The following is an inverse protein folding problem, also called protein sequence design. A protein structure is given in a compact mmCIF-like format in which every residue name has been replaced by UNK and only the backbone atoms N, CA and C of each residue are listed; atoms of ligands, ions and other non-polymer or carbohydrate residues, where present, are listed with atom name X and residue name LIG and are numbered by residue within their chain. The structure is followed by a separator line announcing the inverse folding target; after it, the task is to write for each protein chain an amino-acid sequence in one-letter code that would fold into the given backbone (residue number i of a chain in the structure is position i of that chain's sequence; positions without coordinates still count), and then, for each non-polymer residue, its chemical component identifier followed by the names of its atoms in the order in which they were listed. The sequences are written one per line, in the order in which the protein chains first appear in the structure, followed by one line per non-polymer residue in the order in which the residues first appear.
data_IF_614483859233
#
_entry.id   IF_614483859233
#
_cell.length_a   1.000
_cell.length_b   1.000
_cell.length_c   1.000
_cell.angle_alpha   90.00
_cell.angle_beta   90.00
_cell.angle_gamma   90.00
#
_symmetry.space_group_name_H-M   'P 1'
#
loop_
_entity.id
_entity.type
_entity.pdbx_description
1 polymer ?
#
# COMPACT_ATOMS: atom_id res chain seq x y z
N UNK A 1 -25.69 34.65 16.59
CA UNK A 1 -24.10 34.20 16.43
C UNK A 1 -23.97 32.72 16.83
N UNK A 2 -24.88 32.42 18.18
CA UNK A 2 -24.22 31.22 18.77
C UNK A 2 -24.73 30.17 18.08
N UNK A 3 -25.43 30.34 16.65
CA UNK A 3 -25.67 28.83 15.75
C UNK A 3 -24.15 29.15 14.71
N UNK A 4 -23.88 29.91 14.10
CA UNK A 4 -22.94 29.91 13.97
C UNK A 4 -21.80 29.17 14.84
N UNK A 5 -21.89 29.48 15.60
CA UNK A 5 -20.14 28.42 16.41
C UNK A 5 -20.57 27.30 16.40
N UNK A 6 -21.67 27.07 16.52
CA UNK A 6 -22.40 25.59 16.90
C UNK A 6 -22.35 24.66 15.44
N UNK A 7 -22.12 25.72 14.51
CA UNK A 7 -22.37 25.20 13.11
C UNK A 7 -20.61 25.07 12.71
N UNK A 8 -19.61 25.51 13.21
CA UNK A 8 -18.47 25.29 12.72
C UNK A 8 -17.63 24.45 13.87
N UNK A 9 -18.47 24.24 15.15
CA UNK A 9 -17.83 23.89 15.62
C UNK A 9 -18.42 21.78 15.57
N UNK A 10 -19.63 22.09 15.04
CA UNK A 10 -20.21 20.32 14.27
C UNK A 10 -19.09 20.09 13.56
N UNK A 11 -18.70 20.25 12.60
CA UNK A 11 -17.59 20.65 10.95
C UNK A 11 -16.74 20.41 11.89
N UNK A 12 -15.71 21.41 12.58
CA UNK A 12 -14.75 20.61 13.30
C UNK A 12 -14.78 19.06 13.77
N UNK A 13 -15.78 19.10 14.65
CA UNK A 13 -15.59 17.64 15.33
C UNK A 13 -15.82 16.49 14.12
N UNK A 14 -16.52 16.77 13.41
CA UNK A 14 -16.44 16.08 11.77
C UNK A 14 -15.56 15.62 11.03
N UNK A 15 -14.95 16.72 11.10
CA UNK A 15 -13.48 16.80 10.63
C UNK A 15 -12.27 16.38 11.27
N UNK A 16 -12.31 16.18 12.37
CA UNK A 16 -11.55 15.33 12.90
C UNK A 16 -11.50 13.80 13.29
N UNK A 17 -12.98 13.53 13.35
CA UNK A 17 -13.08 12.30 13.83
C UNK A 17 -12.90 11.53 12.21
N UNK A 18 -13.08 12.31 11.07
CA UNK A 18 -12.90 11.87 9.98
C UNK A 18 -11.22 11.61 9.86
N UNK A 19 -10.71 12.50 9.83
CA UNK A 19 -9.05 12.56 10.23
C UNK A 19 -8.22 11.20 10.84
N UNK A 20 -8.80 11.12 12.48
CA UNK A 20 -8.58 10.46 12.81
C UNK A 20 -8.85 8.59 12.85
N UNK A 21 -10.10 8.39 12.28
CA UNK A 21 -10.17 7.27 11.81
C UNK A 21 -9.71 7.04 10.41
N UNK A 22 -9.30 8.03 9.90
CA UNK A 22 -8.39 7.66 8.84
C UNK A 22 -7.46 7.52 8.92
N UNK A 23 -6.13 8.41 9.54
CA UNK A 23 -4.77 8.41 9.88
C UNK A 23 -4.51 7.79 10.99
N UNK A 24 -4.96 8.17 12.33
CA UNK A 24 -4.54 7.45 13.59
C UNK A 24 -5.82 6.24 14.30
N UNK A 25 -7.00 6.26 13.66
CA UNK A 25 -7.38 5.23 14.10
C UNK A 25 -7.18 3.69 13.35
N UNK A 26 -6.72 3.63 12.23
CA UNK A 26 -6.16 2.92 11.41
C UNK A 26 -4.83 2.49 11.04
N UNK A 27 -4.42 1.42 11.30
CA UNK A 27 -3.11 0.73 11.03
C UNK A 27 -2.74 0.09 10.12
N UNK A 28 -1.69 0.15 9.31
CA UNK A 28 -1.32 -0.50 8.21
C UNK A 28 -0.35 -1.44 8.36
N UNK A 29 -0.47 -2.89 8.34
CA UNK A 29 0.72 -3.48 8.27
C UNK A 29 1.04 -4.60 6.86
N UNK A 30 1.92 -4.93 6.72
CA UNK A 30 2.50 -5.47 5.61
C UNK A 30 2.87 -6.98 5.57
N UNK A 31 2.82 -7.98 5.05
CA UNK A 31 3.10 -9.40 5.19
C UNK A 31 3.62 -9.58 3.82
N UNK A 32 4.84 -10.76 3.71
CA UNK A 32 4.47 -11.69 2.42
C UNK A 32 4.27 -12.70 3.40
N UNK A 33 3.36 -13.52 2.47
CA UNK A 33 2.96 -14.68 2.72
C UNK A 33 3.46 -15.91 2.01
N UNK A 34 4.27 -16.57 2.39
CA UNK A 34 4.12 -18.27 1.52
C UNK A 34 3.73 -18.82 1.98
N UNK A 35 2.94 -19.95 1.28
CA UNK A 35 2.46 -20.94 1.61
C UNK A 35 3.16 -22.29 1.92
N UNK A 36 3.86 -22.60 2.90
CA UNK A 36 4.77 -23.98 3.11
C UNK A 36 5.52 -24.52 1.78
N UNK A 37 6.23 -24.49 0.88
CA UNK A 37 6.13 -24.85 -0.56
C UNK A 37 5.13 -25.12 -1.50
N UNK A 38 3.94 -24.70 -1.17
CA UNK A 38 2.81 -24.89 -2.28
C UNK A 38 2.18 -23.69 -2.34
N UNK A 39 2.33 -22.99 -3.81
CA UNK A 39 1.57 -22.00 -4.32
C UNK A 39 2.92 -20.51 -4.32
N UNK A 40 2.46 -19.33 -4.95
CA UNK A 40 3.26 -18.62 -5.27
C UNK A 40 3.11 -17.89 -4.10
N UNK A 41 4.37 -17.31 -3.72
CA UNK A 41 4.33 -16.23 -2.20
C UNK A 41 3.29 -14.74 -2.71
N UNK A 42 2.53 -14.29 -1.74
CA UNK A 42 2.13 -13.34 -1.94
C UNK A 42 2.42 -12.23 -1.35
N UNK A 43 2.27 -10.50 -1.56
CA UNK A 43 2.54 -9.69 -0.60
C UNK A 43 0.93 -8.97 -0.50
N UNK A 44 0.78 -9.04 1.30
CA UNK A 44 -0.41 -8.41 2.01
C UNK A 44 -0.30 -7.06 2.54
N UNK A 45 -1.30 -6.21 2.13
CA UNK A 45 -1.30 -5.05 3.45
C UNK A 45 -2.76 -5.33 3.70
N UNK A 46 -2.57 -5.25 5.06
CA UNK A 46 -3.99 -5.32 5.93
C UNK A 46 -4.15 -3.85 6.50
N UNK A 47 -5.31 -3.83 7.39
CA UNK A 47 -5.70 -2.64 7.48
C UNK A 47 -6.41 -2.90 8.85
N UNK A 48 -6.33 -3.00 10.41
CA UNK A 48 -6.14 -2.76 11.71
C UNK A 48 -7.10 -1.65 12.04
N UNK A 49 -8.14 -1.67 12.33
CA UNK A 49 -9.01 -0.58 13.41
C UNK A 49 -9.68 -1.24 14.11
N UNK A 50 -9.24 -0.82 15.66
CA UNK A 50 -9.35 -1.06 16.80
C UNK A 50 -8.95 -3.04 16.78
N UNK A 51 -10.53 -3.35 16.97
CA UNK A 51 -10.01 -5.31 17.03
C UNK A 51 -10.42 -5.89 15.67
N UNK A 52 -10.70 -4.67 14.37
CA UNK A 52 -11.08 -5.33 13.21
C UNK A 52 -10.18 -5.11 12.41
N UNK A 53 -9.85 -6.37 11.56
CA UNK A 53 -8.22 -6.77 10.69
C UNK A 53 -9.05 -6.97 8.90
N UNK A 54 -8.74 -5.94 8.15
CA UNK A 54 -9.27 -6.19 6.88
C UNK A 54 -7.98 -6.67 5.86
N UNK A 55 -7.53 -7.27 4.73
CA UNK A 55 -7.00 -7.45 3.86
C UNK A 55 -7.88 -6.10 2.79
N UNK A 56 -6.74 -5.56 2.93
CA UNK A 56 -6.58 -4.23 1.99
C UNK A 56 -6.40 -4.34 -0.16
N UNK A 57 -5.10 -5.17 0.31
CA UNK A 57 -4.85 -5.55 -1.00
C UNK A 57 -3.70 -6.76 -0.63
N UNK A 58 -3.61 -7.94 -1.76
CA UNK A 58 -3.61 -9.08 -2.24
C UNK A 58 -2.87 -9.17 -3.62
N UNK A 59 -1.89 -9.32 -3.61
CA UNK A 59 -0.82 -9.01 -4.93
C UNK A 59 0.40 -10.02 -4.68
N UNK A 60 0.52 -10.66 -6.22
CA UNK A 60 1.75 -11.64 -6.32
C UNK A 60 3.09 -11.24 -5.96
N UNK A 61 3.96 -11.73 -4.78
CA UNK A 61 5.04 -11.48 -4.58
C UNK A 61 6.16 -10.73 -6.33
N UNK A 62 6.01 -11.89 -6.52
CA UNK A 62 6.98 -11.83 -8.16
C UNK A 62 6.70 -10.73 -9.01
N UNK A 63 5.09 -10.19 -9.19
CA UNK A 63 4.48 -8.94 -9.90
C UNK A 63 5.13 -7.32 -9.44
N UNK A 64 5.41 -7.42 -8.18
CA UNK A 64 6.78 -6.79 -7.76
C UNK A 64 7.93 -6.41 -8.90
N UNK A 65 7.67 -5.20 -9.46
CA UNK A 65 8.65 -4.91 -10.39
C UNK A 65 9.45 -3.95 -10.05
N UNK A 66 9.58 -2.63 -9.11
CA UNK A 66 10.24 -1.87 -8.30
C UNK A 66 9.84 -1.41 -6.96
N UNK A 67 10.13 -1.41 -6.41
CA UNK A 67 10.69 -0.56 -4.73
C UNK A 67 11.28 0.99 -4.83
N UNK A 68 10.85 1.70 -4.80
CA UNK A 68 11.83 2.72 -4.54
C UNK A 68 11.17 3.69 -3.59
N UNK A 69 12.32 4.83 -2.89
CA UNK A 69 12.12 5.39 -2.17
C UNK A 69 11.94 6.64 -2.61
N UNK A 70 10.83 7.46 -2.53
CA UNK A 70 10.22 8.53 -3.03
C UNK A 70 9.64 9.51 -1.75
N UNK A 71 9.61 11.15 -2.07
CA UNK A 71 8.88 11.70 -1.69
C UNK A 71 7.62 11.64 -1.81
N UNK A 72 6.41 12.19 -0.86
CA UNK A 72 5.11 11.62 -1.51
C UNK A 72 4.53 12.73 -2.45
N UNK A 73 4.78 13.90 -3.08
CA UNK A 73 5.47 14.79 -4.33
C UNK A 73 5.71 14.11 -5.54
N UNK A 74 7.23 13.22 -5.25
CA UNK A 74 7.55 12.31 -6.11
C UNK A 74 6.61 11.58 -6.71
N UNK A 75 6.07 10.16 -5.69
CA UNK A 75 5.29 9.35 -5.71
C UNK A 75 4.14 9.54 -6.71
N UNK A 76 3.44 10.64 -6.02
CA UNK A 76 2.08 11.09 -6.47
C UNK A 76 2.50 11.67 -8.32
N UNK A 77 3.05 12.07 -8.57
CA UNK A 77 3.45 12.63 -9.51
C UNK A 77 4.10 11.57 -10.80
N UNK A 78 4.78 10.68 -10.46
CA UNK A 78 4.98 8.89 -10.62
C UNK A 78 3.68 8.44 -10.83
N UNK A 79 3.17 8.01 -9.68
CA UNK A 79 1.88 7.60 -9.88
C UNK A 79 0.81 7.79 -10.99
N UNK A 80 0.20 9.38 -11.61
CA UNK A 80 -0.21 9.83 -12.34
C UNK A 80 0.66 10.00 -13.94
N UNK A 81 1.68 10.09 -13.98
CA UNK A 81 2.45 9.78 -14.88
C UNK A 81 1.83 8.08 -15.78
N UNK A 82 2.36 7.25 -14.79
CA UNK A 82 2.11 5.69 -15.23
C UNK A 82 0.54 5.51 -15.93
N UNK A 83 0.04 6.21 -15.45
CA UNK A 83 -1.49 6.11 -15.66
C UNK A 83 -2.17 5.07 -14.96
N UNK A 84 -1.87 3.98 -14.13
CA UNK A 84 -2.13 3.33 -13.63
C UNK A 84 -3.08 2.94 -12.55
N UNK A 85 -4.12 2.40 -11.53
CA UNK A 85 -4.48 2.73 -10.73
C UNK A 85 -3.67 2.78 -9.37
N UNK A 86 -3.71 3.85 -8.65
CA UNK A 86 -2.93 3.70 -7.16
C UNK A 86 -3.64 3.39 -6.12
N UNK A 87 -3.28 3.19 -5.65
CA UNK A 87 -3.52 2.64 -3.74
C UNK A 87 -2.02 3.48 -2.86
N UNK A 88 -3.21 4.32 -1.39
CA UNK A 88 -2.56 4.56 -1.13
C UNK A 88 -2.81 4.39 0.53
N UNK A 89 -1.36 3.70 0.94
CA UNK A 89 -1.33 3.26 2.22
C UNK A 89 -0.79 3.42 3.52
N UNK A 90 -0.80 5.00 3.67
CA UNK A 90 0.06 5.68 4.58
C UNK A 90 -0.66 5.49 5.79
N UNK A 91 -0.01 5.23 6.74
CA UNK A 91 -0.48 5.63 8.42
C UNK A 91 -0.35 7.49 8.62
N UNK A 92 0.66 8.13 8.27
CA UNK A 92 1.12 9.19 8.81
C UNK A 92 -0.05 10.57 7.73
N UNK A 93 -0.31 11.42 8.33
CA UNK A 93 -1.22 12.33 7.42
C UNK A 93 -0.05 12.84 6.71
N UNK A 94 0.93 13.38 6.52
CA UNK A 94 2.06 14.10 5.69
C UNK A 94 3.40 13.20 5.81
N UNK A 95 3.40 12.23 4.88
CA UNK A 95 5.09 11.54 5.00
C UNK A 95 5.96 12.13 4.69
N UNK A 96 6.98 12.21 4.85
CA UNK A 96 8.06 13.04 4.47
C UNK A 96 8.68 11.89 3.47
N UNK A 97 8.56 10.81 3.08
CA UNK A 97 9.61 9.32 2.88
C UNK A 97 8.38 8.53 2.59
N UNK A 98 7.69 7.85 1.34
CA UNK A 98 7.41 7.15 1.23
C UNK A 98 7.66 6.38 0.15
N UNK A 99 7.27 4.57 -0.03
CA UNK A 99 7.90 3.79 -0.84
C UNK A 99 6.67 3.80 -1.87
N UNK A 100 7.38 3.76 -3.46
CA UNK A 100 6.26 3.46 -4.44
C UNK A 100 6.83 1.83 -4.58
N UNK A 101 5.75 0.98 -4.53
CA UNK A 101 5.70 -0.05 -5.06
C UNK A 101 5.05 -0.12 -6.10
N UNK A 102 5.57 -0.76 -7.28
CA UNK A 102 5.30 -0.92 -8.72
C UNK A 102 4.92 -2.50 -8.91
N UNK A 103 3.93 -2.87 -9.12
CA UNK A 103 3.36 -4.32 -9.51
C UNK A 103 2.61 -4.04 -10.95
N UNK A 104 3.16 -5.24 -11.43
CA UNK A 104 2.72 -5.42 -12.98
C UNK A 104 2.80 -6.83 -12.99
N UNK A 105 2.07 -7.75 -13.25
CA UNK A 105 1.31 -9.01 -13.85
C UNK A 105 0.96 -8.93 -15.03
N UNK A 106 0.64 -10.41 -15.69
CA UNK A 106 -0.31 -10.52 -16.66
C UNK A 106 -1.47 -9.72 -17.05
N UNK A 107 -2.30 -9.74 -15.76
CA UNK A 107 -3.93 -9.94 -15.36
C UNK A 107 -4.06 -8.42 -14.55
N UNK A 108 -2.98 -8.08 -13.95
CA UNK A 108 -2.84 -7.03 -12.96
C UNK A 108 -1.80 -5.52 -13.02
N UNK A 109 -2.13 -4.62 -12.53
CA UNK A 109 -1.44 -3.78 -13.07
C UNK A 109 -1.92 -2.39 -11.35
N UNK A 110 -0.83 -2.14 -10.82
CA UNK A 110 -1.59 -1.17 -9.58
C UNK A 110 0.13 -0.66 -9.46
N UNK A 111 -0.28 0.47 -8.32
CA UNK A 111 0.58 0.96 -8.29
C UNK A 111 0.71 1.31 -6.39
N UNK A 112 1.28 0.75 -5.58
CA UNK A 112 0.95 1.12 -3.82
C UNK A 112 2.20 2.32 -3.69
N UNK A 113 1.72 3.11 -2.73
CA UNK A 113 2.05 3.88 -2.10
C UNK A 113 2.19 3.73 -0.67
N UNK A 114 3.46 3.31 -0.14
CA UNK A 114 3.18 2.49 1.51
C UNK A 114 4.32 3.43 2.20
N UNK A 115 4.32 3.37 3.56
CA UNK A 115 5.08 3.85 5.15
C UNK A 115 5.89 2.67 5.56
N UNK A 116 7.01 2.39 5.54
CA UNK A 116 7.42 1.68 6.45
C UNK A 116 8.76 2.06 6.53
N UNK A 117 9.71 0.63 7.29
CA UNK A 117 10.89 0.97 7.62
C UNK A 117 12.13 0.51 5.97
N UNK A 118 13.43 1.20 5.92
CA UNK A 118 14.20 0.68 4.98
C UNK A 118 14.37 -0.59 4.75
N UNK A 119 14.68 -1.29 6.29
CA UNK A 119 15.07 -2.68 5.93
C UNK A 119 13.87 -3.72 5.66
N UNK A 120 12.39 -3.16 5.84
CA UNK A 120 11.52 -4.18 5.36
C UNK A 120 11.20 -3.92 4.28
N UNK A 121 11.24 -3.12 3.45
CA UNK A 121 11.31 -2.85 2.08
C UNK A 121 12.38 -3.22 0.99
N UNK A 122 14.01 -2.65 1.39
CA UNK A 122 14.97 -3.81 0.94
C UNK A 122 14.65 -5.18 0.98
N UNK A 123 14.37 -6.09 2.06
CA UNK A 123 13.85 -7.15 2.43
C UNK A 123 12.68 -7.83 1.33
N UNK A 124 12.13 -6.67 0.68
CA UNK A 124 10.68 -7.06 0.29
C UNK A 124 10.88 -6.82 -1.46
N UNK A 125 12.14 -6.26 -1.54
CA UNK A 125 12.66 -5.59 -3.00
C UNK A 125 13.42 -7.12 -2.95
N UNK A 126 14.28 -7.46 -2.05
CA UNK A 126 15.17 -9.07 -2.60
C UNK A 126 14.05 -10.09 -2.72
N UNK A 127 12.81 -10.35 -1.69
CA UNK A 127 12.15 -11.47 -2.12
C UNK A 127 11.27 -11.08 -2.98
N UNK A 128 10.74 -9.98 -3.67
CA UNK A 128 10.20 -9.83 -5.04
C UNK A 128 11.16 -10.34 -6.05
N UNK A 129 12.43 -9.91 -6.45
CA UNK A 129 12.96 -10.87 -7.30
C UNK A 129 13.69 -11.67 -7.11
N UNK A 130 13.50 -12.82 -6.32
CA UNK A 130 13.45 -14.08 -6.23
C UNK A 130 12.26 -15.17 -6.29
N UNK A 131 11.60 -14.26 -5.90
CA UNK A 131 10.09 -14.79 -6.23
C UNK A 131 10.03 -14.87 -7.94
N UNK A 132 10.21 -13.86 -8.79
CA UNK A 132 10.07 -13.56 -10.41
C UNK A 132 11.03 -14.73 -10.82
N UNK A 133 12.27 -15.30 -10.17
CA UNK A 133 13.18 -16.35 -10.90
C UNK A 133 12.50 -17.65 -10.76
N UNK A 134 11.24 -17.96 -9.62
CA UNK A 134 10.58 -18.97 -9.26
C UNK A 134 9.27 -18.79 -10.21
N UNK A 135 8.67 -17.86 -10.52
CA UNK A 135 6.99 -17.51 -10.60
C UNK A 135 7.15 -16.21 -11.58
N UNK A 136 7.47 -16.66 -12.75
CA UNK A 136 8.11 -15.65 -13.59
C UNK A 136 6.07 -14.74 -14.40
N UNK A 137 6.36 -13.46 -13.84
CA UNK A 137 5.35 -12.32 -13.75
C UNK A 137 4.80 -12.66 -14.89
N UNK A 138 5.13 -12.97 -16.09
CA UNK A 138 4.51 -12.57 -17.59
C UNK A 138 4.95 -14.28 -18.57
N UNK A 139 5.34 -14.95 -17.63
CA UNK A 139 5.32 -16.70 -18.18
C UNK A 139 3.75 -17.01 -18.80
N UNK A 140 3.78 -17.55 -20.06
CA UNK A 140 2.81 -18.29 -21.05
C UNK A 140 2.53 -19.00 -19.77
N UNK A 141 1.21 -19.29 -20.12
CA UNK A 141 0.77 -20.61 -19.10
C UNK A 141 1.08 -21.92 -20.49
N UNK A 142 1.78 -22.64 -20.03
CA UNK A 142 1.65 -23.63 -20.65
C UNK A 142 0.30 -24.40 -20.89
N UNK A 143 -0.83 -24.25 -22.12
CA UNK A 143 -1.38 -25.38 -22.32
C UNK A 143 -1.12 -26.99 -22.26
#
# INVERSE_FOLDING_TARGET
YRGIIQLFSALFIVAALTVYSRYLGAKYSYEIFTNDGEGEPLFIVRQTTGKRVSILCRVSLAGISEVVPLSMKEAKARAVASGVHRYLYTTTLFPSRVFYVKVRTRHEKADLILEGSDEFFSYLSASAKEAAIYYPPFAEEEE
#
